data_IF_727413029847
#
_entry.id   IF_727413029847
#
_cell.length_a   1.000
_cell.length_b   1.000
_cell.length_c   1.000
_cell.angle_alpha   90.00
_cell.angle_beta   90.00
_cell.angle_gamma   90.00
#
_symmetry.space_group_name_H-M   'P 1'
#
loop_
_entity.id
_entity.type
_entity.pdbx_description
1 polymer ?
#
# COMPACT_ATOMS: atom_id res chain seq x y z
N UNK A 1 32.39 46.56 38.48
CA UNK A 1 33.25 45.63 39.32
C UNK A 1 33.32 44.32 38.85
N UNK A 2 34.17 43.19 38.17
CA UNK A 2 34.08 41.83 38.27
C UNK A 2 33.50 40.71 39.05
N UNK A 3 32.74 40.03 38.58
CA UNK A 3 32.40 38.41 38.70
C UNK A 3 32.32 37.29 38.19
N UNK A 4 33.74 36.89 37.36
CA UNK A 4 33.81 35.31 36.36
C UNK A 4 32.49 34.44 36.53
N UNK A 5 32.29 34.45 35.41
CA UNK A 5 31.96 32.85 35.07
C UNK A 5 32.31 31.23 35.97
N UNK A 6 31.72 30.45 36.21
CA UNK A 6 31.99 29.67 36.31
C UNK A 6 31.30 28.13 35.25
N UNK A 7 31.75 28.04 34.34
CA UNK A 7 31.14 26.88 33.37
C UNK A 7 30.82 25.34 34.84
N UNK A 8 29.69 24.84 33.90
CA UNK A 8 29.44 23.23 34.41
C UNK A 8 28.64 22.93 33.64
N UNK A 9 29.52 22.22 32.79
CA UNK A 9 29.31 21.21 31.31
C UNK A 9 28.47 20.01 31.98
N UNK A 10 26.93 19.84 31.86
CA UNK A 10 26.54 18.82 32.43
C UNK A 10 26.33 18.06 31.49
N UNK A 11 26.80 17.07 31.09
CA UNK A 11 26.77 16.13 29.51
C UNK A 11 25.51 15.70 29.92
N UNK A 12 24.56 15.58 29.78
CA UNK A 12 22.91 15.20 29.65
C UNK A 12 23.13 14.06 28.24
N UNK A 13 23.29 12.82 28.18
CA UNK A 13 23.68 11.58 27.29
C UNK A 13 22.52 11.82 27.44
N UNK A 14 21.78 12.42 26.07
CA UNK A 14 20.02 11.88 25.72
C UNK A 14 20.66 11.19 24.61
N UNK A 15 19.79 9.55 25.11
CA UNK A 15 19.76 8.67 24.80
C UNK A 15 19.02 8.97 24.07
N UNK A 16 19.32 9.13 22.60
CA UNK A 16 18.41 9.54 21.39
C UNK A 16 17.97 8.44 21.05
N UNK A 17 16.92 7.49 21.73
CA UNK A 17 16.49 6.47 20.80
C UNK A 17 15.73 6.99 20.12
N UNK A 18 16.51 7.20 18.70
CA UNK A 18 15.92 7.36 17.14
C UNK A 18 15.09 6.40 17.50
N UNK A 19 13.91 6.68 17.52
CA UNK A 19 12.54 5.59 17.51
C UNK A 19 12.58 6.19 15.57
N UNK A 20 12.31 5.42 14.95
CA UNK A 20 11.79 5.51 13.75
C UNK A 20 10.57 5.93 13.39
N UNK A 21 9.73 6.70 14.23
CA UNK A 21 8.66 6.91 13.26
C UNK A 21 8.32 6.91 12.17
N UNK A 22 8.13 5.85 11.49
CA UNK A 22 7.80 5.64 10.30
C UNK A 22 6.68 6.19 10.14
N UNK A 23 6.30 7.48 9.51
CA UNK A 23 5.08 8.24 9.78
C UNK A 23 4.11 7.29 8.83
N UNK A 24 3.05 6.92 9.56
CA UNK A 24 2.25 5.59 9.12
C UNK A 24 1.63 6.36 7.69
N UNK A 25 1.70 6.03 6.83
CA UNK A 25 1.36 6.69 5.79
C UNK A 25 -0.28 6.35 6.02
N UNK A 26 -0.68 7.68 5.79
CA UNK A 26 -2.33 7.20 5.85
C UNK A 26 -3.01 7.33 5.70
N UNK A 27 -3.99 6.40 5.49
CA UNK A 27 -5.37 5.43 4.35
C UNK A 27 -5.73 6.65 3.11
N UNK A 28 -5.75 8.17 3.43
CA UNK A 28 -5.57 9.21 2.64
C UNK A 28 -4.74 8.57 1.45
N UNK A 29 -3.47 8.77 1.76
CA UNK A 29 -2.58 8.74 0.84
C UNK A 29 -3.07 7.59 -0.20
N UNK A 30 -2.88 6.46 0.82
CA UNK A 30 -3.13 5.12 -0.22
C UNK A 30 -4.60 5.16 -1.03
N UNK A 31 -5.76 5.21 -0.47
CA UNK A 31 -6.62 5.79 -0.88
C UNK A 31 -6.68 6.44 -3.01
N UNK A 32 -6.02 7.99 -2.60
CA UNK A 32 -5.46 8.48 -3.37
C UNK A 32 -4.49 8.05 -4.75
N UNK A 33 -4.05 7.27 -4.10
CA UNK A 33 -2.61 6.18 -5.15
C UNK A 33 -3.85 5.26 -5.42
N UNK A 34 -4.28 4.83 -4.97
CA UNK A 34 -5.14 3.67 -5.77
C UNK A 34 -6.32 3.77 -6.56
N UNK A 35 -6.88 5.40 -6.70
CA UNK A 35 -7.47 6.11 -7.18
C UNK A 35 -7.18 6.27 -8.30
N UNK A 36 -6.12 5.90 -8.39
CA UNK A 36 -4.94 6.74 -9.79
C UNK A 36 -5.94 6.51 -11.22
N UNK A 37 -6.18 7.37 -12.03
CA UNK A 37 -6.57 7.80 -13.41
C UNK A 37 -5.24 6.43 -14.63
N UNK A 38 -6.53 5.54 -14.99
CA UNK A 38 -5.72 4.68 -15.73
C UNK A 38 -5.97 3.17 -15.25
N UNK A 39 -5.78 3.12 -14.05
CA UNK A 39 -5.90 1.83 -12.89
C UNK A 39 -4.46 1.36 -12.97
N UNK A 40 -4.65 0.05 -12.76
CA UNK A 40 -3.47 -0.78 -12.64
C UNK A 40 -3.04 -2.36 -13.73
N UNK A 41 -1.71 -1.97 -13.95
CA UNK A 41 -1.76 -3.89 -14.39
C UNK A 41 -0.95 -4.52 -13.16
N UNK A 42 -1.97 -5.59 -12.87
CA UNK A 42 -1.52 -6.43 -11.66
C UNK A 42 -0.82 -7.95 -12.40
N UNK A 43 0.37 -7.86 -12.09
CA UNK A 43 0.90 -8.95 -12.00
C UNK A 43 0.86 -10.19 -10.56
N UNK A 44 0.54 -11.26 -11.21
CA UNK A 44 0.34 -12.36 -10.15
C UNK A 44 0.89 -13.55 -10.51
N UNK A 45 1.21 -14.47 -9.33
CA UNK A 45 1.87 -15.07 -9.78
C UNK A 45 1.94 -16.75 -8.32
N UNK A 46 1.16 -17.73 -8.41
CA UNK A 46 0.99 -18.88 -7.92
C UNK A 46 1.65 -20.18 -8.54
N UNK A 47 0.55 -21.37 -8.35
CA UNK A 47 0.51 -22.35 -9.28
C UNK A 47 1.02 -21.88 -10.97
N UNK A 48 0.23 -20.73 -11.34
CA UNK A 48 0.40 -20.44 -12.70
C UNK A 48 0.74 -18.86 -12.46
N UNK A 49 1.13 -18.12 -13.39
CA UNK A 49 1.35 -16.79 -13.67
C UNK A 49 0.49 -16.36 -14.82
N UNK A 50 0.06 -14.68 -14.39
CA UNK A 50 -0.65 -14.11 -15.56
C UNK A 50 -0.60 -12.41 -15.19
N UNK A 51 -1.73 -11.69 -15.80
CA UNK A 51 -2.10 -10.27 -15.94
C UNK A 51 -2.99 -9.61 -16.06
N UNK A 52 -3.53 -9.40 -14.90
CA UNK A 52 -4.95 -8.94 -15.06
C UNK A 52 -4.85 -7.13 -14.89
N UNK A 53 -5.83 -6.41 -15.14
CA UNK A 53 -6.25 -5.36 -14.85
C UNK A 53 -6.80 -4.64 -13.86
N UNK A 54 -6.80 -4.06 -12.89
CA UNK A 54 -7.48 -3.75 -11.94
C UNK A 54 -7.99 -2.01 -11.82
N UNK A 55 -9.21 -1.22 -12.03
CA UNK A 55 -9.62 -0.59 -11.79
C UNK A 55 -10.32 -0.02 -10.49
N UNK A 56 -9.63 0.75 -9.82
CA UNK A 56 -10.74 0.95 -8.52
C UNK A 56 -11.75 2.51 -8.71
N UNK A 57 -12.50 2.21 -7.97
CA UNK A 57 -13.19 3.82 -8.14
C UNK A 57 -14.13 3.85 -6.76
N UNK A 58 -14.33 4.92 -6.11
CA UNK A 58 -14.77 5.08 -5.20
C UNK A 58 -16.64 5.73 -5.85
N UNK A 59 -17.36 5.00 -5.02
CA UNK A 59 -18.53 5.02 -5.23
C UNK A 59 -19.04 5.99 -4.41
N UNK A 60 -18.65 6.77 -3.09
CA UNK A 60 -18.61 7.48 -2.16
C UNK A 60 -19.01 6.72 -0.72
N UNK A 61 -20.16 5.24 -0.51
CA UNK A 61 -19.88 4.40 0.68
C UNK A 61 -18.93 3.42 0.57
N UNK A 62 -18.46 3.66 -0.79
CA UNK A 62 -17.49 1.73 -0.91
C UNK A 62 -16.38 2.34 -1.95
N UNK A 63 -15.31 2.03 -1.79
CA UNK A 63 -14.27 1.84 -2.83
C UNK A 63 -14.92 0.44 -3.75
N UNK A 64 -14.65 0.58 -4.74
CA UNK A 64 -14.95 -0.76 -5.63
C UNK A 64 -14.25 -1.00 -6.56
N UNK A 65 -12.88 -2.33 -6.87
CA UNK A 65 -12.31 -2.79 -8.11
C UNK A 65 -12.74 -3.66 -9.05
N UNK A 66 -13.38 -2.95 -10.18
CA UNK A 66 -13.17 -3.69 -11.45
C UNK A 66 -11.74 -4.24 -12.24
N UNK A 67 -11.69 -5.85 -12.18
CA UNK A 67 -11.13 -6.55 -12.36
C UNK A 67 -11.48 -7.54 -13.97
N UNK A 68 -10.31 -6.95 -14.64
CA UNK A 68 -10.76 -8.23 -16.19
C UNK A 68 -9.75 -8.88 -15.84
N UNK A 69 -9.80 -9.56 -16.86
CA UNK A 69 -8.78 -11.05 -16.57
C UNK A 69 -8.60 -11.71 -18.04
N UNK A 70 -8.10 -11.12 -19.24
CA UNK A 70 -8.42 -10.93 -20.46
C UNK A 70 -7.96 -12.88 -20.83
N UNK A 71 -7.19 -13.72 -20.20
CA UNK A 71 -6.88 -15.10 -20.48
C UNK A 71 -7.55 -15.78 -20.43
N UNK A 72 -8.48 -15.63 -19.13
CA UNK A 72 -9.79 -16.48 -18.98
C UNK A 72 -11.03 -15.42 -19.50
N UNK A 73 -11.28 -14.17 -20.17
CA UNK A 73 -12.25 -14.06 -20.71
C UNK A 73 -13.14 -13.95 -19.52
N UNK A 74 -13.08 -13.37 -18.61
CA UNK A 74 -13.15 -13.26 -16.88
C UNK A 74 -13.66 -11.57 -16.59
N UNK A 75 -14.36 -10.83 -16.14
CA UNK A 75 -14.88 -9.54 -14.98
C UNK A 75 -15.52 -9.50 -14.34
N UNK A 76 -14.67 -8.97 -12.55
CA UNK A 76 -16.21 -9.37 -11.96
C UNK A 76 -15.30 -7.74 -11.32
N UNK A 77 -16.76 -6.92 -9.98
CA UNK A 77 -16.24 -5.77 -9.60
C UNK A 77 -16.23 -6.27 -7.65
N UNK A 78 -15.42 -5.68 -7.19
CA UNK A 78 -15.21 -6.79 -5.87
C UNK A 78 -15.24 -5.14 -4.98
N UNK A 79 -15.58 -5.24 -3.72
CA UNK A 79 -15.51 -4.11 -2.51
C UNK A 79 -14.18 -4.11 -2.19
N UNK A 80 -13.89 -3.01 -1.84
CA UNK A 80 -11.86 -2.72 -1.50
C UNK A 80 -12.08 -2.09 -0.04
N UNK A 81 -11.49 -2.37 0.89
CA UNK A 81 -11.50 -2.14 2.23
C UNK A 81 -10.13 -1.65 2.63
N UNK A 82 -9.54 -0.25 3.00
CA UNK A 82 -8.60 0.41 3.16
C UNK A 82 -8.40 0.14 4.76
N UNK A 83 -7.40 -0.42 5.36
CA UNK A 83 -6.95 -0.84 6.90
C UNK A 83 -5.60 -0.68 7.08
N UNK A 84 -5.35 0.35 7.72
CA UNK A 84 -4.09 1.10 7.96
C UNK A 84 -3.05 1.04 6.68
N UNK A 85 -2.21 0.53 6.53
CA UNK A 85 -1.32 0.55 5.41
C UNK A 85 -1.44 -0.46 4.21
N UNK A 86 -2.95 -1.11 4.53
CA UNK A 86 -3.17 -2.29 3.61
C UNK A 86 -4.19 -2.04 3.09
N UNK A 87 -5.18 -2.51 1.37
CA UNK A 87 -5.71 -2.85 0.79
C UNK A 87 -6.51 -4.02 0.61
N UNK A 88 -7.27 -4.32 1.18
CA UNK A 88 -7.91 -5.92 1.43
C UNK A 88 -9.18 -6.09 0.56
N UNK A 89 -9.17 -7.24 -0.68
CA UNK A 89 -9.68 -6.85 -1.89
C UNK A 89 -10.05 -8.78 -1.98
N UNK A 90 -11.29 -9.12 -2.59
CA UNK A 90 -11.22 -10.55 -3.54
C UNK A 90 -11.03 -10.37 -4.92
N UNK A 91 -10.26 -11.30 -5.67
CA UNK A 91 -10.05 -11.36 -6.67
C UNK A 91 -11.83 -12.27 -7.24
N UNK A 92 -11.80 -12.63 -8.85
CA UNK A 92 -12.86 -13.10 -9.41
C UNK A 92 -13.04 -14.81 -8.99
N UNK A 93 -11.93 -15.24 -8.75
CA UNK A 93 -11.46 -16.86 -8.45
C UNK A 93 -10.70 -16.81 -6.97
N UNK A 94 -10.45 -16.07 -6.40
CA UNK A 94 -9.45 -15.56 -5.33
C UNK A 94 -10.10 -14.98 -4.34
N UNK A 95 -9.77 -15.03 -2.82
CA UNK A 95 -10.18 -14.20 -1.95
C UNK A 95 -9.03 -14.16 -0.41
N UNK A 96 -9.35 -13.17 -0.02
CA UNK A 96 -8.19 -12.83 1.28
C UNK A 96 -7.33 -12.05 0.46
N UNK A 97 -7.18 -10.86 -0.84
CA UNK A 97 -5.74 -10.63 -1.14
C UNK A 97 -6.10 -9.24 -0.22
N UNK A 98 -4.49 -9.55 0.33
CA UNK A 98 -3.95 -8.10 1.43
C UNK A 98 -3.18 -7.88 0.19
N UNK A 99 -2.80 -6.21 0.33
CA UNK A 99 -1.71 -5.31 -0.50
C UNK A 99 -1.48 -4.54 0.30
N UNK A 100 -0.27 -4.30 0.47
CA UNK A 100 0.91 -3.46 1.09
C UNK A 100 1.16 -2.37 0.51
N UNK A 101 0.85 -1.41 0.82
CA UNK A 101 1.04 -0.22 0.32
C UNK A 101 2.52 0.40 0.77
N UNK A 102 3.77 0.82 -0.38
CA UNK A 102 5.25 1.12 -0.19
C UNK A 102 5.65 2.10 -0.87
N UNK A 103 5.66 3.15 -0.70
CA UNK A 103 5.60 4.21 -1.28
C UNK A 103 6.77 4.45 -1.72
N UNK A 104 7.99 3.65 -1.43
CA UNK A 104 8.98 3.32 -1.94
C UNK A 104 9.41 3.08 -3.68
N UNK A 105 8.91 2.17 -3.41
CA UNK A 105 8.57 1.52 -4.50
C UNK A 105 7.65 2.34 -5.96
N UNK A 106 8.37 2.19 -6.67
CA UNK A 106 7.72 3.54 -7.51
C UNK A 106 7.70 2.84 -8.66
N UNK A 107 7.81 1.36 -8.98
CA UNK A 107 7.41 0.27 -9.67
C UNK A 107 6.06 -0.22 -9.70
N UNK A 108 6.41 -1.15 -8.42
CA UNK A 108 5.06 -1.63 -8.04
C UNK A 108 4.78 -1.15 -6.53
N UNK A 109 4.24 0.20 -6.13
CA UNK A 109 3.54 0.32 -5.26
C UNK A 109 2.91 0.02 -4.56
N UNK A 110 2.44 -1.32 -4.75
CA UNK A 110 1.74 -2.22 -4.18
C UNK A 110 1.71 -3.67 -4.35
N UNK A 111 2.30 -4.21 -3.00
CA UNK A 111 2.29 -5.99 -3.21
C UNK A 111 1.79 -6.57 -2.04
N UNK A 112 1.48 -7.48 -2.45
CA UNK A 112 0.51 -8.55 -1.26
C UNK A 112 0.45 -10.13 -1.88
N UNK A 113 -0.21 -10.68 -0.64
CA UNK A 113 -0.73 -12.12 -1.48
C UNK A 113 -2.21 -12.40 -1.15
N UNK A 114 -2.21 -13.25 -1.69
CA UNK A 114 -4.03 -14.18 -1.24
C UNK A 114 -3.23 -15.65 -0.40
N UNK A 115 -4.08 -16.70 0.21
CA UNK A 115 -2.78 -17.87 0.38
C UNK A 115 -2.38 -18.63 -0.63
N UNK A 116 -2.58 -18.58 -2.23
CA UNK A 116 -1.56 -19.24 -2.96
C UNK A 116 -1.27 -18.85 -4.22
N UNK A 117 -1.30 -16.98 -4.09
CA UNK A 117 -1.27 -16.15 -4.88
C UNK A 117 -0.23 -15.05 -4.47
N UNK A 118 0.74 -14.56 -5.23
CA UNK A 118 1.22 -12.88 -4.76
C UNK A 118 0.99 -12.36 -5.76
N UNK A 119 0.82 -10.77 -5.35
CA UNK A 119 0.15 -9.94 -6.41
C UNK A 119 1.81 -8.61 -6.22
N UNK A 120 1.50 -8.09 -7.53
CA UNK A 120 2.79 -6.59 -7.50
C UNK A 120 1.55 -6.29 -8.37
N UNK A 121 1.32 -4.77 -8.22
CA UNK A 121 0.52 -3.79 -8.76
C UNK A 121 1.25 -2.71 -9.48
N UNK A 122 1.40 -2.55 -10.65
CA UNK A 122 2.43 -1.93 -11.78
C UNK A 122 1.28 -0.45 -11.96
N UNK A 123 1.89 0.84 -12.07
CA UNK A 123 1.20 2.26 -12.35
C UNK A 123 0.41 1.72 -14.40
N UNK A 124 -0.39 2.14 -14.81
CA UNK A 124 -0.49 2.08 -16.05
C UNK A 124 -0.26 3.63 -16.60
#
# INVERSE_FOLDING_TARGET
MKRNVILAAVCVFCLMTTAYSGEAIGADNIKDMLLRPGGWLVEWRGNSSGVLDFIFEDRGENIVVKIHNAAWNQSCERNVTIIEDTVNLDGCNDTGITLRYDPDDKEFPFKGESPNVNYKLKAK
#
